data_IF_308301031235
#
_entry.id   IF_308301031235
#
_cell.length_a   1.000
_cell.length_b   1.000
_cell.length_c   1.000
_cell.angle_alpha   90.00
_cell.angle_beta   90.00
_cell.angle_gamma   90.00
#
_symmetry.space_group_name_H-M   'P 1'
#
loop_
_entity.id
_entity.type
_entity.pdbx_description
1 polymer ?
#
# COMPACT_ATOMS: atom_id res chain seq x y z
N UNK A 1 74.50 -9.52 27.11
CA UNK A 1 73.65 -8.86 26.62
C UNK A 1 73.49 -9.03 26.07
N UNK A 2 71.82 -9.64 25.61
CA UNK A 2 71.36 -9.76 24.67
C UNK A 2 70.41 -8.19 24.08
N UNK A 3 69.84 -8.07 22.81
CA UNK A 3 69.16 -6.98 22.59
C UNK A 3 67.69 -7.82 22.49
N UNK A 4 67.00 -6.60 23.47
CA UNK A 4 65.58 -6.75 23.18
C UNK A 4 64.77 -6.31 21.74
N UNK A 5 64.65 -7.14 20.57
CA UNK A 5 63.54 -7.13 19.88
C UNK A 5 61.95 -6.91 20.34
N UNK A 6 61.53 -5.16 19.67
CA UNK A 6 60.07 -4.79 20.22
C UNK A 6 59.71 -5.60 19.27
N UNK A 7 58.37 -6.22 19.38
CA UNK A 7 56.94 -6.14 18.92
C UNK A 7 56.58 -4.69 18.01
N UNK A 8 56.46 -4.39 16.63
CA UNK A 8 55.31 -3.61 16.44
C UNK A 8 54.33 -4.32 16.18
N UNK A 9 53.17 -4.29 16.69
CA UNK A 9 51.73 -4.95 16.42
C UNK A 9 51.65 -3.64 15.40
N UNK A 10 51.40 -3.90 13.85
CA UNK A 10 50.25 -2.95 12.49
C UNK A 10 48.92 -3.28 12.88
N UNK A 11 48.53 -2.17 13.29
CA UNK A 11 46.96 -2.16 13.68
C UNK A 11 46.67 -1.97 11.90
N UNK A 12 46.01 -3.14 11.76
CA UNK A 12 45.24 -2.89 10.12
C UNK A 12 44.20 -2.62 10.38
N UNK A 13 44.08 -0.88 9.98
CA UNK A 13 43.01 -0.12 9.88
C UNK A 13 41.89 -0.77 9.03
N UNK A 14 40.50 -1.86 9.27
CA UNK A 14 39.70 -1.93 8.29
C UNK A 14 39.18 -0.82 7.82
N UNK A 15 39.61 -0.70 6.58
CA UNK A 15 38.23 0.04 5.65
C UNK A 15 37.29 -0.74 5.28
N UNK A 16 36.25 0.25 6.31
CA UNK A 16 35.00 -0.29 5.41
C UNK A 16 34.89 0.31 4.67
N UNK A 17 34.16 -0.13 3.05
CA UNK A 17 33.98 0.60 2.17
C UNK A 17 33.02 1.09 2.35
N UNK A 18 33.15 2.56 2.13
CA UNK A 18 32.31 3.65 2.14
C UNK A 18 31.00 3.49 0.60
N UNK A 19 29.60 2.81 1.04
CA UNK A 19 29.11 2.58 0.29
C UNK A 19 28.33 3.46 -0.38
N UNK A 20 28.98 4.03 -1.60
CA UNK A 20 28.41 5.72 -1.98
C UNK A 20 26.91 5.50 -2.11
N UNK A 21 26.52 6.53 -1.72
CA UNK A 21 24.97 7.07 -1.57
C UNK A 21 24.44 6.25 -3.20
N UNK A 22 23.35 5.41 -3.18
CA UNK A 22 22.96 5.22 -4.26
C UNK A 22 22.16 6.41 -5.44
N UNK A 23 22.98 6.90 -6.30
CA UNK A 23 22.27 8.12 -6.88
C UNK A 23 21.41 7.04 -7.73
N UNK A 24 20.13 8.03 -7.96
CA UNK A 24 18.95 7.66 -8.85
C UNK A 24 19.71 7.27 -10.32
N UNK A 25 20.24 8.83 -10.46
CA UNK A 25 21.28 8.65 -12.03
C UNK A 25 21.27 6.88 -12.70
N UNK A 26 21.47 6.19 -11.59
CA UNK A 26 21.61 4.93 -12.14
C UNK A 26 20.59 4.09 -12.70
N UNK A 27 19.33 5.03 -12.30
CA UNK A 27 17.97 3.82 -12.73
C UNK A 27 18.11 3.34 -14.69
N UNK A 28 17.50 2.59 -14.79
CA UNK A 28 17.61 1.86 -16.11
C UNK A 28 16.53 2.89 -16.89
N UNK A 29 15.89 3.70 -16.61
CA UNK A 29 14.90 4.88 -17.59
C UNK A 29 14.62 5.79 -16.75
N UNK A 30 14.46 7.26 -17.48
CA UNK A 30 13.98 8.70 -16.92
C UNK A 30 12.95 8.43 -16.19
N UNK A 31 11.43 7.21 -16.44
CA UNK A 31 10.80 7.07 -15.59
C UNK A 31 11.41 6.98 -13.57
N UNK A 32 12.26 5.59 -14.16
CA UNK A 32 12.90 5.25 -12.61
C UNK A 32 13.59 6.37 -11.76
N UNK A 33 13.92 6.84 -13.19
CA UNK A 33 15.25 8.74 -12.11
C UNK A 33 14.19 9.30 -11.41
N UNK A 34 13.18 9.28 -12.00
CA UNK A 34 12.33 10.68 -11.31
C UNK A 34 11.52 10.11 -10.05
N UNK A 35 11.14 8.46 -10.46
CA UNK A 35 10.51 7.72 -8.95
C UNK A 35 11.29 7.73 -7.97
N UNK A 36 12.68 7.44 -8.71
CA UNK A 36 13.66 7.01 -7.18
C UNK A 36 13.45 8.67 -6.73
N UNK A 37 13.67 9.95 -7.66
CA UNK A 37 14.13 11.00 -6.45
C UNK A 37 12.84 11.46 -5.84
N UNK A 38 11.40 10.91 -6.28
CA UNK A 38 10.07 10.98 -5.54
C UNK A 38 10.49 10.33 -4.43
N UNK A 39 10.82 9.32 -4.62
CA UNK A 39 11.28 8.33 -2.91
C UNK A 39 11.73 9.19 -1.96
N UNK A 40 13.03 9.36 -2.55
CA UNK A 40 13.96 10.20 -2.16
C UNK A 40 13.44 11.34 -1.34
N UNK A 41 12.36 12.03 -2.09
CA UNK A 41 11.76 13.16 -1.20
C UNK A 41 11.24 12.92 0.26
N UNK A 42 10.26 11.67 -0.03
CA UNK A 42 9.49 10.97 0.46
C UNK A 42 9.86 10.66 1.71
N UNK A 43 11.06 9.75 2.11
CA UNK A 43 12.52 9.25 2.68
C UNK A 43 12.43 10.31 3.46
N UNK A 44 13.24 11.60 3.02
CA UNK A 44 13.99 12.79 3.88
C UNK A 44 12.49 13.56 4.03
N UNK A 45 11.64 13.91 3.62
CA UNK A 45 10.62 14.53 4.50
C UNK A 45 9.93 13.85 5.85
N UNK A 46 10.02 12.64 5.81
CA UNK A 46 9.85 11.77 6.79
C UNK A 46 10.66 11.75 7.83
N UNK A 47 11.99 11.55 7.37
CA UNK A 47 13.03 11.74 8.69
C UNK A 47 12.80 12.99 9.35
N UNK A 48 13.24 14.24 8.52
CA UNK A 48 13.05 15.23 8.50
C UNK A 48 11.83 15.63 9.70
N UNK A 49 10.52 14.97 9.50
CA UNK A 49 9.40 15.10 10.51
C UNK A 49 9.59 14.21 12.14
N UNK A 50 10.42 13.49 11.81
CA UNK A 50 10.85 12.50 12.95
C UNK A 50 11.66 12.97 13.72
N UNK A 51 12.82 13.57 13.43
CA UNK A 51 13.59 14.50 14.24
C UNK A 51 13.86 15.65 14.68
N UNK A 52 11.75 16.39 14.27
CA UNK A 52 11.41 17.72 14.50
C UNK A 52 10.59 17.36 16.34
N UNK A 53 10.56 16.05 16.84
CA UNK A 53 9.79 15.74 18.08
C UNK A 53 8.73 14.70 17.48
N UNK A 54 8.13 13.78 18.42
CA UNK A 54 7.21 12.58 18.20
C UNK A 54 6.19 13.03 17.60
N UNK A 55 5.34 12.67 16.47
CA UNK A 55 4.35 12.79 15.62
C UNK A 55 3.24 12.74 16.54
N UNK A 56 2.92 13.70 16.82
CA UNK A 56 1.49 13.63 17.53
C UNK A 56 0.85 13.98 16.47
N UNK A 57 0.39 12.50 15.92
CA UNK A 57 -1.20 11.90 15.33
C UNK A 57 -1.82 11.03 16.08
N UNK A 58 -2.81 10.68 15.79
CA UNK A 58 -3.06 9.43 16.80
C UNK A 58 -2.52 8.67 16.02
N UNK A 59 -1.40 8.18 17.24
CA UNK A 59 -0.60 6.76 17.01
C UNK A 59 -1.76 5.74 16.34
N UNK A 60 -1.51 5.07 14.80
CA UNK A 60 -2.36 4.18 14.10
C UNK A 60 -1.65 2.57 14.78
N UNK A 61 -2.30 2.46 16.25
CA UNK A 61 -2.30 1.29 16.41
C UNK A 61 -2.45 0.04 15.64
N UNK A 62 -1.71 -1.06 15.62
CA UNK A 62 -1.87 -2.19 15.08
C UNK A 62 -3.53 -2.80 15.23
N UNK A 63 -4.06 -3.21 14.92
CA UNK A 63 -5.22 -3.74 15.28
C UNK A 63 -4.97 -4.48 16.68
N UNK A 64 -6.17 -4.49 17.20
CA UNK A 64 -5.39 -5.07 18.80
C UNK A 64 -5.44 -6.41 18.91
N UNK A 65 -4.67 -7.31 18.98
CA UNK A 65 -4.03 -8.32 18.09
C UNK A 65 -5.12 -9.22 19.99
N UNK A 66 -5.86 -10.29 19.50
CA UNK A 66 -6.72 -10.77 20.47
C UNK A 66 -5.68 -11.55 21.32
N UNK A 67 -5.48 -11.58 22.35
CA UNK A 67 -4.51 -12.08 23.38
C UNK A 67 -5.08 -13.27 23.63
N UNK A 68 -4.31 -14.09 23.00
CA UNK A 68 -4.54 -15.75 23.29
C UNK A 68 -3.20 -16.58 22.24
N UNK A 69 -1.91 -16.29 22.64
CA UNK A 69 -1.02 -17.30 22.65
C UNK A 69 -0.19 -16.97 24.56
N UNK A 70 0.20 -18.30 24.83
CA UNK A 70 0.79 -18.17 25.96
C UNK A 70 2.18 -18.63 25.35
N UNK A 71 3.15 -17.78 25.95
CA UNK A 71 4.82 -17.87 25.30
C UNK A 71 5.25 -17.05 26.94
N UNK A 72 6.58 -17.10 27.32
CA UNK A 72 7.17 -17.10 27.89
C UNK A 72 7.87 -15.74 28.31
N UNK A 73 7.30 -14.52 27.38
CA UNK A 73 7.73 -12.92 27.87
C UNK A 73 6.45 -12.20 28.43
N UNK A 74 6.18 -12.19 29.88
CA UNK A 74 5.28 -11.55 30.00
C UNK A 74 6.01 -10.45 30.88
N UNK A 75 5.75 -8.79 30.41
CA UNK A 75 5.91 -7.40 31.26
C UNK A 75 5.08 -8.26 32.23
N UNK A 76 4.97 -7.52 33.59
CA UNK A 76 4.03 -7.66 34.96
C UNK A 76 2.81 -6.33 34.25
N UNK A 77 2.01 -6.71 34.17
CA UNK A 77 0.82 -6.03 34.10
C UNK A 77 -0.69 -6.26 35.08
N UNK A 78 -0.41 -6.02 36.09
CA UNK A 78 -1.28 -6.07 37.37
C UNK A 78 -2.61 -6.59 36.68
N UNK A 79 -3.36 -7.80 37.48
CA UNK A 79 -4.52 -8.48 37.29
C UNK A 79 -5.50 -8.05 37.35
N UNK A 80 -6.08 -7.07 37.45
CA UNK A 80 -7.16 -6.60 37.84
C UNK A 80 -8.20 -5.42 37.24
N UNK A 81 -7.57 -5.08 35.63
CA UNK A 81 -8.26 -4.80 34.46
C UNK A 81 -8.03 -5.18 33.26
N UNK A 82 -7.97 -6.18 32.65
CA UNK A 82 -7.99 -6.61 31.27
C UNK A 82 -9.29 -6.61 30.83
N UNK A 83 -9.91 -4.96 30.56
CA UNK A 83 -11.48 -5.12 29.67
C UNK A 83 -10.20 -5.33 28.41
N UNK A 84 -11.16 -6.31 27.47
CA UNK A 84 -10.96 -6.32 26.36
C UNK A 84 -11.05 -4.99 25.36
N UNK A 85 -10.04 -4.92 24.75
CA UNK A 85 -10.29 -3.54 23.96
C UNK A 85 -11.38 -3.57 23.40
N UNK A 86 -12.78 -2.92 23.53
CA UNK A 86 -13.71 -2.21 22.76
C UNK A 86 -13.18 -1.69 21.24
N UNK A 87 -13.65 -2.18 20.15
CA UNK A 87 -12.88 -1.84 19.00
C UNK A 87 -13.43 -0.12 18.84
N UNK A 88 -12.86 0.74 18.74
CA UNK A 88 -13.08 1.54 18.64
C UNK A 88 -13.62 2.71 17.56
N UNK A 89 -13.05 2.09 16.66
CA UNK A 89 -13.47 2.33 14.80
C UNK A 89 -13.71 0.81 14.03
N UNK A 90 -14.32 0.74 13.61
CA UNK A 90 -14.52 0.04 12.43
C UNK A 90 -13.31 -1.23 12.13
N UNK A 91 -12.14 0.14 11.92
CA UNK A 91 -11.37 -0.12 10.95
C UNK A 91 -9.76 -0.83 11.95
N UNK A 92 -10.18 -1.02 13.47
CA UNK A 92 -9.76 -1.99 14.56
C UNK A 92 -9.98 -3.16 14.01
N UNK A 93 -10.90 -3.51 14.17
CA UNK A 93 -11.43 -4.71 13.55
C UNK A 93 -10.66 -5.97 12.66
N UNK A 94 -10.49 -7.02 12.98
CA UNK A 94 -9.28 -7.97 11.97
C UNK A 94 -10.22 -8.89 12.05
N UNK A 95 -11.72 -9.29 12.46
CA UNK A 95 -12.67 -10.70 12.51
C UNK A 95 -13.75 -10.27 12.14
N UNK A 96 -15.01 -10.66 11.29
CA UNK A 96 -16.19 -10.41 10.77
C UNK A 96 -17.31 -10.28 11.92
N UNK A 97 -16.77 -10.89 13.02
CA UNK A 97 -17.39 -10.94 14.50
C UNK A 97 -17.20 -9.46 15.45
N UNK A 98 -16.56 -9.03 14.75
CA UNK A 98 -15.87 -7.58 15.01
C UNK A 98 -16.88 -6.61 14.50
N UNK A 99 -16.51 -6.53 13.31
CA UNK A 99 -17.17 -5.71 12.34
C UNK A 99 -18.46 -5.36 12.67
N UNK A 100 -19.48 -6.92 12.74
CA UNK A 100 -20.97 -6.84 13.17
C UNK A 100 -21.35 -5.74 13.76
N UNK A 101 -21.15 -5.74 15.09
CA UNK A 101 -21.54 -4.68 15.88
C UNK A 101 -21.44 -3.14 14.85
N UNK A 102 -20.42 -2.49 13.98
CA UNK A 102 -20.53 -1.17 13.22
C UNK A 102 -21.70 -1.47 12.05
N UNK A 103 -21.51 -2.66 11.86
CA UNK A 103 -23.04 -2.63 10.49
C UNK A 103 -24.53 -3.13 10.98
N UNK A 104 -24.41 -2.87 12.15
CA UNK A 104 -25.75 -3.25 13.08
C UNK A 104 -26.15 -4.59 12.68
N UNK A 105 -25.28 -5.74 12.77
CA UNK A 105 -25.63 -6.82 12.51
C UNK A 105 -25.60 -7.47 14.32
N UNK A 106 -26.62 -8.51 13.68
CA UNK A 106 -26.30 -9.78 15.00
C UNK A 106 -25.78 -10.82 14.91
N UNK A 107 -25.07 -10.66 15.96
CA UNK A 107 -24.22 -12.03 16.01
C UNK A 107 -24.50 -13.53 16.73
N UNK A 108 -24.84 -14.67 16.07
CA UNK A 108 -25.57 -15.92 16.08
C UNK A 108 -24.26 -16.47 17.19
N UNK A 109 -24.59 -17.11 17.61
CA UNK A 109 -24.16 -18.39 18.83
C UNK A 109 -22.72 -19.18 18.54
N UNK A 110 -22.62 -19.53 17.17
CA UNK A 110 -21.64 -19.76 16.38
C UNK A 110 -20.87 -18.83 15.73
N UNK A 111 -20.75 -17.59 16.62
CA UNK A 111 -19.95 -16.33 15.58
C UNK A 111 -20.03 -15.96 14.75
N UNK A 112 -21.24 -15.66 13.66
CA UNK A 112 -21.36 -15.52 12.43
C UNK A 112 -22.32 -14.33 12.70
N UNK A 113 -22.13 -13.04 11.75
CA UNK A 113 -22.44 -11.91 12.11
C UNK A 113 -23.79 -11.99 10.71
N UNK A 114 -24.62 -11.83 10.99
CA UNK A 114 -26.40 -11.44 10.38
C UNK A 114 -26.42 -10.36 9.90
N UNK A 115 -26.56 -9.76 8.87
CA UNK A 115 -27.08 -8.07 8.91
C UNK A 115 -28.80 -7.96 9.08
N UNK A 116 -28.96 -6.86 9.41
CA UNK A 116 -30.80 -6.36 9.24
C UNK A 116 -31.23 -7.43 7.74
N UNK A 117 -30.74 -7.07 6.87
CA UNK A 117 -31.42 -7.79 5.81
C UNK A 117 -31.62 -9.50 6.48
N UNK A 118 -30.98 -10.09 7.26
CA UNK A 118 -31.13 -11.43 7.29
C UNK A 118 -29.78 -12.07 6.58
N UNK A 119 -28.84 -11.50 5.54
CA UNK A 119 -28.07 -11.89 5.38
C UNK A 119 -26.66 -12.20 6.10
N UNK A 120 -26.06 -13.16 5.79
CA UNK A 120 -24.66 -13.87 6.53
C UNK A 120 -23.72 -12.84 6.09
N UNK A 121 -23.10 -12.34 6.94
CA UNK A 121 -21.81 -10.96 6.26
C UNK A 121 -20.71 -12.89 6.20
N UNK A 122 -20.18 -12.13 5.19
CA UNK A 122 -19.05 -13.05 5.00
C UNK A 122 -17.72 -12.15 3.91
N UNK A 123 -16.40 -12.75 3.91
CA UNK A 123 -15.53 -12.14 3.23
C UNK A 123 -15.51 -11.84 2.03
N UNK A 124 -15.41 -10.58 1.66
CA UNK A 124 -15.19 -9.77 0.70
C UNK A 124 -14.33 -11.12 -0.27
N UNK A 125 -14.56 -10.89 -1.58
CA UNK A 125 -13.79 -11.48 -2.74
C UNK A 125 -13.49 -10.30 -3.91
N UNK A 126 -12.50 -9.67 -4.10
CA UNK A 126 -11.64 -8.98 -4.74
C UNK A 126 -11.76 -9.85 -6.44
N UNK A 127 -12.51 -8.65 -7.17
CA UNK A 127 -12.53 -9.78 -8.38
C UNK A 127 -11.59 -8.81 -9.52
N UNK A 128 -11.43 -9.30 -10.40
CA UNK A 128 -10.55 -8.53 -11.59
C UNK A 128 -12.21 -7.45 -12.05
N UNK A 129 -11.41 -6.22 -12.07
CA UNK A 129 -12.89 -5.23 -12.45
C UNK A 129 -13.86 -5.11 -13.31
N UNK A 130 -13.05 -5.74 -14.52
CA UNK A 130 -13.95 -6.01 -15.90
C UNK A 130 -14.52 -7.28 -15.75
N UNK A 131 -14.46 -8.37 -15.00
CA UNK A 131 -15.02 -9.75 -14.41
C UNK A 131 -16.00 -9.66 -14.00
N UNK A 132 -16.39 -8.27 -12.72
CA UNK A 132 -17.62 -7.55 -11.96
C UNK A 132 -19.14 -7.64 -12.74
N UNK A 133 -20.28 -8.52 -12.44
CA UNK A 133 -21.04 -8.07 -13.37
C UNK A 133 -22.00 -6.58 -13.11
N UNK A 134 -22.64 -5.97 -13.74
CA UNK A 134 -23.34 -4.82 -14.15
C UNK A 134 -23.75 -4.33 -12.79
N UNK A 135 -24.63 -5.33 -11.98
CA UNK A 135 -24.81 -5.24 -10.48
C UNK A 135 -23.87 -4.81 -9.56
N UNK A 136 -22.89 -5.61 -9.64
CA UNK A 136 -21.07 -5.37 -8.96
C UNK A 136 -20.73 -4.06 -8.78
N UNK A 137 -20.62 -3.71 -10.04
CA UNK A 137 -19.56 -2.78 -10.78
C UNK A 137 -20.54 -1.51 -10.37
N UNK A 138 -22.13 -1.45 -10.60
CA UNK A 138 -22.97 -0.31 -10.17
C UNK A 138 -22.64 0.01 -8.68
N UNK A 139 -22.95 -0.79 -7.54
CA UNK A 139 -22.95 -1.36 -6.18
C UNK A 139 -21.58 -0.44 -5.86
N UNK A 140 -20.07 -1.02 -6.45
CA UNK A 140 -19.27 -0.29 -6.20
C UNK A 140 -18.71 1.34 -6.73
N UNK A 141 -19.56 1.46 -7.42
CA UNK A 141 -19.86 2.93 -8.00
C UNK A 141 -20.54 3.67 -7.27
N UNK A 142 -21.41 2.99 -6.67
CA UNK A 142 -22.45 4.09 -5.67
C UNK A 142 -21.92 4.07 -4.72
N UNK A 143 -21.03 2.91 -3.98
CA UNK A 143 -20.37 2.95 -2.58
C UNK A 143 -19.01 3.92 -2.48
N UNK A 144 -18.51 3.99 -3.81
CA UNK A 144 -17.27 4.85 -3.58
C UNK A 144 -17.87 6.36 -3.64
N UNK A 145 -19.22 6.63 -4.61
CA UNK A 145 -19.96 8.23 -4.80
C UNK A 145 -20.25 8.61 -3.36
N UNK A 146 -20.66 7.35 -2.61
CA UNK A 146 -21.34 7.92 -1.32
C UNK A 146 -19.58 8.37 -0.18
N UNK A 147 -18.89 7.34 -0.46
CA UNK A 147 -17.89 7.31 0.84
C UNK A 147 -16.90 8.66 0.16
N UNK A 148 -17.23 9.10 -1.56
CA UNK A 148 -16.67 10.30 -1.47
C UNK A 148 -17.38 11.77 -0.83
N UNK A 149 -19.10 11.35 -0.99
CA UNK A 149 -19.51 12.51 -0.77
C UNK A 149 -19.63 12.56 1.30
N UNK A 150 -19.30 11.77 1.76
CA UNK A 150 -19.32 11.95 2.95
C UNK A 150 -17.90 12.28 3.50
N UNK A 151 -17.01 12.30 3.23
CA UNK A 151 -15.61 12.83 3.01
C UNK A 151 -15.05 11.44 3.57
N UNK A 152 -15.08 10.70 3.43
CA UNK A 152 -14.22 9.48 4.10
C UNK A 152 -13.16 8.80 2.94
N UNK A 153 -13.64 9.11 1.60
CA UNK A 153 -12.65 8.66 0.84
C UNK A 153 -11.44 10.24 0.88
N UNK A 154 -11.79 11.26 1.34
CA UNK A 154 -10.98 12.14 1.61
C UNK A 154 -9.76 12.09 2.73
N UNK A 155 -10.61 11.41 3.39
CA UNK A 155 -9.76 11.37 4.80
C UNK A 155 -8.79 10.02 4.17
N UNK A 156 -8.89 9.08 3.26
CA UNK A 156 -8.02 8.16 3.25
C UNK A 156 -6.89 8.81 2.21
N UNK A 157 -7.47 9.73 0.98
CA UNK A 157 -6.46 10.30 0.07
C UNK A 157 -5.52 10.73 1.03
N UNK A 158 -5.86 11.60 2.39
CA UNK A 158 -5.19 12.68 3.34
C UNK A 158 -3.79 11.83 4.25
N UNK A 159 -4.34 10.85 4.28
CA UNK A 159 -2.93 9.88 5.19
C UNK A 159 -2.02 9.45 4.11
N UNK A 160 -2.70 8.84 2.87
CA UNK A 160 -1.60 8.90 1.92
C UNK A 160 -0.91 9.99 1.44
N UNK A 161 -1.58 11.17 1.76
CA UNK A 161 -1.19 12.15 1.10
C UNK A 161 0.23 12.88 2.29
N UNK A 162 0.40 12.02 3.33
CA UNK A 162 0.85 12.98 4.17
C UNK A 162 2.41 11.98 4.65
N UNK A 163 3.01 12.78 4.67
CA UNK A 163 4.56 11.91 5.46
C UNK A 163 4.75 11.94 6.76
N UNK A 164 3.92 12.53 7.54
CA UNK A 164 3.35 12.62 8.72
C UNK A 164 2.57 11.37 9.64
N UNK A 165 1.90 11.03 8.48
CA UNK A 165 0.92 9.95 8.68
C UNK A 165 1.40 8.44 8.63
N UNK A 166 2.06 8.77 6.81
CA UNK A 166 2.15 7.60 6.07
C UNK A 166 3.85 7.54 5.88
N UNK A 167 4.72 7.86 6.67
CA UNK A 167 5.88 7.71 6.39
C UNK A 167 6.63 6.60 5.77
N UNK A 168 6.10 5.49 6.75
CA UNK A 168 6.38 4.04 5.77
C UNK A 168 5.40 3.67 4.88
N UNK A 169 4.24 4.32 4.34
CA UNK A 169 3.93 3.96 3.22
C UNK A 169 4.99 3.86 1.51
N UNK A 170 6.27 4.35 1.84
CA UNK A 170 6.74 4.48 0.13
C UNK A 170 8.48 4.54 1.18
N UNK A 171 9.54 3.95 0.31
CA UNK A 171 10.68 4.31 0.64
C UNK A 171 11.75 3.49 0.90
N UNK A 172 10.88 2.24 1.33
CA UNK A 172 10.90 1.22 2.40
C UNK A 172 10.68 -0.26 2.53
N UNK A 173 10.90 -1.12 3.43
CA UNK A 173 10.47 -2.58 3.43
C UNK A 173 8.66 -2.61 3.71
N UNK A 174 8.25 -1.34 4.53
CA UNK A 174 6.96 -1.10 4.81
C UNK A 174 6.15 -0.86 3.51
N UNK A 175 5.90 -0.15 2.16
CA UNK A 175 5.44 -0.49 1.01
C UNK A 175 4.41 -1.65 0.91
N UNK A 176 4.66 -2.62 1.18
CA UNK A 176 3.42 -3.72 0.92
C UNK A 176 2.32 -3.66 2.10
N UNK A 177 3.46 -4.24 2.73
CA UNK A 177 1.98 -4.16 4.55
C UNK A 177 1.13 -2.97 5.04
N UNK A 178 1.99 -1.67 4.74
CA UNK A 178 1.28 0.08 4.58
C UNK A 178 0.07 -0.01 3.49
N UNK A 179 0.36 -0.08 2.48
CA UNK A 179 -0.69 -0.42 1.31
C UNK A 179 -1.77 -1.31 1.53
N UNK A 180 -1.36 -2.44 2.18
CA UNK A 180 -2.52 -3.83 2.41
C UNK A 180 -3.12 -3.54 3.36
N UNK A 181 -3.10 -2.94 4.64
CA UNK A 181 -3.63 -2.45 5.65
C UNK A 181 -4.70 -0.92 5.13
N UNK A 182 -4.28 -0.36 4.08
CA UNK A 182 -4.99 0.87 3.56
C UNK A 182 -6.26 0.29 2.81
N UNK A 183 -5.49 -0.14 2.07
CA UNK A 183 -6.72 -1.13 1.45
C UNK A 183 -7.90 -2.17 2.12
N UNK A 184 -7.39 -2.62 2.85
CA UNK A 184 -8.26 -3.33 4.11
C UNK A 184 -9.44 -2.19 4.70
N UNK A 185 -8.65 -1.26 4.92
CA UNK A 185 -9.68 -0.03 5.39
C UNK A 185 -10.41 0.69 4.54
N UNK A 186 -10.19 0.84 3.73
CA UNK A 186 -10.62 1.41 2.46
C UNK A 186 -12.01 0.00 1.98
N UNK A 187 -11.68 -0.61 1.62
CA UNK A 187 -12.71 -1.87 1.89
C UNK A 187 -13.47 -1.97 2.81
N UNK A 188 -13.35 -2.15 4.17
CA UNK A 188 -14.12 -1.56 5.35
C UNK A 188 -15.17 -0.77 5.12
N UNK A 189 -14.46 0.29 4.65
CA UNK A 189 -15.52 1.63 4.63
C UNK A 189 -16.26 1.66 3.58
N UNK A 190 -16.19 1.15 2.68
CA UNK A 190 -16.89 0.91 1.25
C UNK A 190 -18.26 -0.35 2.00
N UNK A 191 -17.79 -1.02 2.76
CA UNK A 191 -18.50 -2.16 3.43
C UNK A 191 -19.46 -1.42 4.13
N UNK A 192 -18.99 -0.62 5.17
CA UNK A 192 -19.80 -0.07 6.00
C UNK A 192 -20.98 0.79 4.98
N UNK A 193 -20.82 1.37 4.15
CA UNK A 193 -22.19 1.44 3.36
C UNK A 193 -22.63 0.83 2.44
N UNK A 194 -22.24 -0.45 2.02
CA UNK A 194 -22.73 -1.45 1.18
C UNK A 194 -22.13 -3.13 1.68
N UNK A 195 -22.46 -3.69 2.64
CA UNK A 195 -21.93 -4.98 3.11
C UNK A 195 -21.60 -6.33 2.29
N UNK A 196 -22.47 -6.46 1.19
CA UNK A 196 -21.85 -6.89 -0.42
C UNK A 196 -21.17 -6.52 -1.06
N UNK A 197 -20.17 -5.13 -1.52
CA UNK A 197 -18.84 -4.28 -2.07
C UNK A 197 -17.91 -5.23 -1.44
N UNK A 198 -16.90 -5.78 -2.74
CA UNK A 198 -15.41 -6.11 -2.22
C UNK A 198 -14.84 -5.02 -3.17
N UNK A 199 -13.38 -4.73 -2.89
CA UNK A 199 -12.85 -3.59 -3.29
C UNK A 199 -12.28 -4.48 -4.44
N UNK A 200 -12.50 -4.20 -6.70
CA UNK A 200 -11.65 -4.82 -6.90
C UNK A 200 -10.34 -4.45 -6.99
N UNK A 201 -9.85 -5.31 -7.84
CA UNK A 201 -8.30 -4.80 -8.73
C UNK A 201 -8.68 -4.70 -10.06
N UNK A 202 -7.42 -4.11 -10.58
CA UNK A 202 -6.94 -3.93 -11.79
C UNK A 202 -5.87 -4.42 -12.29
N UNK A 203 -5.92 -5.39 -13.31
CA UNK A 203 -4.93 -6.17 -13.58
C UNK A 203 -4.71 -5.64 -14.68
N UNK A 204 -3.43 -4.71 -14.59
CA UNK A 204 -2.90 -3.81 -15.81
C UNK A 204 -1.72 -4.69 -16.95
N UNK A 205 -1.55 -5.68 -16.50
CA UNK A 205 -0.95 -6.82 -17.19
C UNK A 205 -2.18 -6.85 -18.69
N UNK A 206 -3.13 -6.92 -18.65
CA UNK A 206 -3.98 -7.09 -19.34
C UNK A 206 -4.19 -6.41 -20.52
N UNK A 207 -4.22 -5.19 -19.94
CA UNK A 207 -4.13 -3.62 -20.90
C UNK A 207 -2.60 -3.73 -21.40
N UNK A 208 -1.18 -3.70 -20.98
CA UNK A 208 -0.48 -3.64 -21.60
C UNK A 208 0.07 -5.11 -23.15
N UNK A 209 -0.95 -5.64 -23.05
CA UNK A 209 -0.94 -6.71 -23.98
C UNK A 209 -1.99 -6.46 -25.07
N UNK A 210 -2.34 -4.65 -24.90
CA UNK A 210 -3.09 -4.08 -25.90
C UNK A 210 -2.61 -3.84 -27.71
N UNK A 211 -2.81 -3.24 -28.48
CA UNK A 211 -1.78 -2.43 -29.07
C UNK A 211 -1.68 -1.24 -28.41
N UNK A 212 -2.50 -0.47 -28.46
CA UNK A 212 -2.75 0.21 -27.41
C UNK A 212 -3.54 0.40 -26.28
N UNK A 213 -2.79 0.23 -25.16
CA UNK A 213 -3.15 0.08 -23.63
C UNK A 213 -4.27 1.46 -23.22
N UNK A 214 -4.35 2.60 -23.92
CA UNK A 214 -5.56 3.65 -23.95
C UNK A 214 -6.66 2.92 -24.36
N UNK A 215 -6.54 2.11 -25.30
CA UNK A 215 -7.96 1.69 -25.56
C UNK A 215 -8.81 0.74 -24.86
N UNK A 216 -7.83 0.40 -23.43
CA UNK A 216 -8.65 -0.38 -22.25
C UNK A 216 -10.43 0.29 -22.31
N UNK A 217 -11.42 -0.54 -21.85
CA UNK A 217 -12.46 -0.24 -21.65
C UNK A 217 -12.26 0.73 -20.22
N UNK A 218 -11.11 0.46 -19.91
CA UNK A 218 -11.34 1.15 -17.89
C UNK A 218 -11.20 2.77 -18.17
N UNK A 219 -10.98 3.15 -19.26
CA UNK A 219 -10.77 4.50 -19.99
C UNK A 219 -12.42 4.85 -20.64
N UNK A 220 -13.58 3.84 -20.22
CA UNK A 220 -14.32 4.61 -20.86
C UNK A 220 -15.41 5.37 -19.64
N UNK A 221 -16.99 5.70 -20.14
CA UNK A 221 -17.78 6.33 -19.17
C UNK A 221 -18.31 5.55 -18.54
N UNK A 222 -18.29 4.01 -18.96
CA UNK A 222 -18.69 3.31 -17.84
C UNK A 222 -18.11 2.62 -17.08
N UNK A 223 -16.54 2.98 -16.77
CA UNK A 223 -15.75 2.35 -16.12
C UNK A 223 -14.94 3.94 -15.16
N UNK A 224 -13.96 4.06 -15.37
CA UNK A 224 -13.06 5.31 -14.87
C UNK A 224 -13.46 6.51 -15.27
N UNK A 225 -14.01 6.46 -16.83
CA UNK A 225 -14.19 7.64 -17.22
C UNK A 225 -13.30 8.43 -18.18
N UNK A 226 -13.79 8.68 -19.16
CA UNK A 226 -12.58 9.36 -20.22
C UNK A 226 -12.09 10.98 -19.98
N UNK A 227 -10.96 10.60 -20.37
CA UNK A 227 -10.21 12.63 -20.12
C UNK A 227 -10.07 12.90 -21.38
N UNK A 228 -10.17 14.29 -21.66
CA UNK A 228 -9.88 15.64 -22.13
C UNK A 228 -8.50 16.08 -22.67
N UNK A 229 -8.45 16.70 -23.52
CA UNK A 229 -7.07 17.03 -24.05
C UNK A 229 -6.22 17.78 -22.83
N UNK A 230 -6.95 18.23 -21.56
CA UNK A 230 -6.24 18.63 -20.49
C UNK A 230 -6.29 17.45 -19.47
N UNK A 231 -6.48 16.60 -19.72
CA UNK A 231 -6.75 15.24 -18.73
C UNK A 231 -7.84 15.46 -17.81
N UNK A 232 -8.60 16.13 -17.64
CA UNK A 232 -9.56 16.25 -16.71
C UNK A 232 -11.04 15.28 -17.27
N UNK A 233 -11.08 14.14 -16.28
CA UNK A 233 -12.33 12.97 -16.26
C UNK A 233 -13.44 13.85 -16.27
N UNK A 234 -14.01 13.98 -17.20
CA UNK A 234 -15.40 14.51 -17.90
C UNK A 234 -16.91 13.71 -17.63
N UNK A 235 -16.36 12.43 -17.73
CA UNK A 235 -17.56 11.78 -17.72
C UNK A 235 -17.18 10.39 -16.93
N UNK A 236 -18.44 9.69 -17.30
CA UNK A 236 -18.24 8.17 -16.18
C UNK A 236 -18.60 8.28 -14.86
N UNK A 237 -18.18 7.43 -13.86
CA UNK A 237 -19.13 7.12 -12.60
C UNK A 237 -18.43 8.67 -11.40
N UNK A 238 -17.23 8.41 -11.53
CA UNK A 238 -16.46 9.61 -10.98
C UNK A 238 -15.99 10.75 -11.74
N UNK A 239 -16.56 11.53 -12.63
CA UNK A 239 -17.06 12.56 -13.35
C UNK A 239 -16.95 14.01 -12.22
N UNK A 240 -16.11 15.05 -12.26
CA UNK A 240 -16.39 16.08 -11.07
C UNK A 240 -15.85 15.80 -9.59
N UNK A 241 -15.49 14.64 -9.37
CA UNK A 241 -15.06 14.57 -7.99
C UNK A 241 -13.45 15.67 -8.11
N UNK A 242 -13.71 16.34 -6.35
CA UNK A 242 -12.97 17.46 -6.31
C UNK A 242 -11.58 16.59 -5.66
N UNK A 243 -10.40 17.03 -5.85
CA UNK A 243 -9.46 17.05 -5.34
C UNK A 243 -9.31 17.52 -4.30
N UNK A 244 -8.42 17.03 -3.35
CA UNK A 244 -7.75 17.70 -2.25
C UNK A 244 -7.20 19.31 -2.23
N UNK A 245 -6.12 19.10 -3.62
CA UNK A 245 -5.89 20.46 -3.54
C UNK A 245 -6.74 21.41 -4.71
N UNK A 246 -8.23 21.21 -4.18
CA UNK A 246 -9.26 21.92 -4.76
C UNK A 246 -9.59 22.08 -6.37
N UNK A 247 -8.97 21.26 -6.90
CA UNK A 247 -9.58 20.91 -8.29
C UNK A 247 -10.79 20.47 -8.56
N UNK A 248 -11.41 20.66 -9.61
CA UNK A 248 -12.84 20.11 -9.81
C UNK A 248 -13.34 19.39 -10.72
N UNK A 249 -12.23 18.44 -11.19
CA UNK A 249 -11.89 17.09 -11.46
C UNK A 249 -10.70 16.52 -11.34
N UNK A 250 -10.54 14.89 -11.15
CA UNK A 250 -9.91 14.36 -11.42
C UNK A 250 -8.44 14.58 -12.60
N UNK A 251 -7.72 14.27 -13.00
CA UNK A 251 -6.89 14.24 -14.18
C UNK A 251 -6.11 13.34 -14.39
N UNK A 252 -5.97 12.93 -15.84
CA UNK A 252 -5.07 11.74 -16.08
C UNK A 252 -4.42 11.61 -17.60
N UNK A 253 -3.59 11.58 -17.56
CA UNK A 253 -2.83 11.55 -18.70
C UNK A 253 -2.13 10.22 -19.28
N UNK A 254 -2.81 9.57 -19.82
CA UNK A 254 -2.70 8.15 -20.30
C UNK A 254 -1.51 8.02 -21.20
N UNK A 255 -0.38 7.30 -20.89
CA UNK A 255 0.70 7.10 -21.50
C UNK A 255 1.77 7.70 -22.21
N UNK A 256 1.64 8.91 -21.29
CA UNK A 256 2.90 10.48 -21.41
C UNK A 256 3.90 9.42 -21.42
N UNK A 257 3.81 8.91 -20.31
CA UNK A 257 5.21 8.41 -19.40
C UNK A 257 5.07 7.34 -18.62
N UNK A 258 5.98 6.69 -18.04
CA UNK A 258 5.79 5.44 -17.57
C UNK A 258 5.49 4.06 -18.26
N UNK A 259 4.73 3.08 -17.07
CA UNK A 259 4.23 1.49 -18.14
C UNK A 259 3.53 0.97 -17.55
N UNK A 260 2.61 -0.29 -18.09
CA UNK A 260 1.92 -0.81 -17.35
C UNK A 260 2.48 -1.71 -16.92
N UNK A 261 2.16 -2.82 -15.86
CA UNK A 261 3.17 -3.92 -15.57
C UNK A 261 3.07 -4.87 -17.09
N UNK A 262 4.09 -5.69 -16.66
CA UNK A 262 4.27 -6.67 -17.84
C UNK A 262 4.58 -8.12 -16.88
N UNK A 263 4.19 -9.09 -18.03
CA UNK A 263 4.56 -10.73 -17.44
C UNK A 263 6.02 -10.86 -17.07
N UNK A 264 6.87 -10.52 -17.25
CA UNK A 264 8.40 -10.55 -17.20
C UNK A 264 8.73 -10.00 -15.76
N UNK A 265 8.24 -8.77 -15.37
CA UNK A 265 7.80 -7.91 -14.40
C UNK A 265 7.57 -8.94 -12.96
N UNK A 266 6.25 -9.51 -13.18
CA UNK A 266 5.53 -9.96 -12.80
C UNK A 266 6.59 -11.75 -12.33
N UNK A 267 6.82 -12.48 -13.30
CA UNK A 267 7.83 -13.55 -13.12
C UNK A 267 8.92 -13.27 -12.28
N UNK A 268 10.03 -11.97 -12.63
CA UNK A 268 10.73 -11.49 -11.76
C UNK A 268 10.76 -11.06 -10.40
N UNK A 269 9.67 -10.84 -9.98
CA UNK A 269 9.07 -10.87 -8.52
C UNK A 269 8.97 -11.97 -7.67
N UNK A 270 7.95 -12.73 -8.66
CA UNK A 270 7.75 -14.25 -8.01
C UNK A 270 8.92 -15.45 -7.71
N UNK A 271 10.66 -15.05 -8.50
CA UNK A 271 11.60 -15.60 -8.48
C UNK A 271 11.58 -15.35 -7.55
N UNK A 272 11.91 -14.56 -6.35
CA UNK A 272 12.43 -13.48 -5.30
C UNK A 272 12.26 -14.39 -4.19
N UNK A 273 13.70 -15.16 -3.57
CA UNK A 273 13.48 -16.02 -2.72
C UNK A 273 13.48 -15.38 -1.30
N UNK A 274 14.08 -14.24 -1.16
CA UNK A 274 14.51 -13.10 0.24
C UNK A 274 13.45 -12.25 0.33
N UNK A 275 13.16 -12.01 1.62
CA UNK A 275 12.29 -10.48 1.81
C UNK A 275 12.51 -9.51 1.69
N UNK A 276 14.02 -9.46 2.13
CA UNK A 276 14.50 -7.65 1.62
C UNK A 276 14.63 -7.59 0.16
N UNK A 277 14.32 -8.58 -0.39
CA UNK A 277 14.18 -8.44 -2.34
C UNK A 277 12.59 -8.29 -2.31
N UNK A 278 11.52 -8.65 -1.78
CA UNK A 278 10.54 -8.11 -1.50
C UNK A 278 9.63 -7.45 -0.98
N UNK A 279 10.26 -7.30 -0.18
CA UNK A 279 9.56 -5.67 0.71
C UNK A 279 10.53 -4.49 0.22
N UNK A 280 11.79 -5.46 0.37
CA UNK A 280 12.81 -4.12 -0.74
C UNK A 280 13.32 -2.46 0.44
N UNK A 281 14.38 -2.50 0.52
CA UNK A 281 14.61 -0.67 0.66
C UNK A 281 15.06 -0.28 -0.76
N UNK A 282 13.86 0.28 -1.10
CA UNK A 282 14.02 1.20 -2.03
C UNK A 282 14.38 2.54 -2.31
N UNK A 283 14.62 3.05 -1.01
CA UNK A 283 15.63 4.40 -0.66
C UNK A 283 16.39 3.72 0.24
N UNK A 284 17.76 3.21 0.08
CA UNK A 284 18.42 2.84 1.45
C UNK A 284 19.04 4.22 1.16
N UNK A 285 19.54 4.08 2.79
CA UNK A 285 20.35 5.28 3.65
C UNK A 285 22.01 4.76 3.21
N UNK A 286 22.76 5.60 2.71
CA UNK A 286 24.31 5.06 2.81
C UNK A 286 25.00 3.84 3.58
N UNK A 287 24.52 3.74 4.82
CA UNK A 287 24.53 2.99 5.99
C UNK A 287 24.03 1.39 5.41
N UNK A 288 22.82 1.50 4.72
CA UNK A 288 22.51 -0.01 4.45
C UNK A 288 23.34 -0.73 3.74
N UNK A 289 23.11 -1.84 4.21
CA UNK A 289 23.77 -3.03 3.19
C UNK A 289 22.63 -3.73 2.06
N UNK A 290 21.94 -3.17 2.23
CA UNK A 290 21.00 -3.41 0.71
C UNK A 290 21.08 -2.38 -0.16
N UNK A 291 21.21 -2.78 -1.35
CA UNK A 291 20.81 -1.90 -2.10
C UNK A 291 19.43 -1.77 -2.88
N UNK A 292 19.41 -0.45 -3.92
CA UNK A 292 18.25 -0.36 -3.98
C UNK A 292 18.24 -1.57 -5.12
N UNK A 293 17.11 -1.89 -5.14
CA UNK A 293 16.49 -3.02 -6.57
C UNK A 293 14.78 -1.84 -7.24
N UNK A 294 15.95 -1.74 -8.26
CA UNK A 294 14.33 -1.04 -9.13
C UNK A 294 13.75 -2.58 -9.82
N UNK A 295 13.64 -3.89 -9.56
CA UNK A 295 12.83 -4.72 -9.98
C UNK A 295 12.36 -4.76 -8.71
N UNK A 296 12.12 -4.23 -7.78
CA UNK A 296 10.96 -3.74 -6.31
C UNK A 296 9.90 -3.55 -6.64
N UNK A 297 8.96 -4.66 -5.91
CA UNK A 297 7.37 -4.30 -6.43
C UNK A 297 6.99 -2.77 -6.41
N UNK A 298 7.52 -2.07 -5.38
CA UNK A 298 7.59 -0.13 -5.35
C UNK A 298 8.34 0.05 -6.46
N UNK A 299 9.08 -0.16 -7.31
CA UNK A 299 9.64 0.55 -8.20
C UNK A 299 8.42 0.01 -9.63
N UNK A 300 8.23 -0.73 -9.65
CA UNK A 300 7.79 -1.32 -10.93
C UNK A 300 5.91 -0.72 -11.26
N UNK A 301 5.67 -1.09 -9.56
CA UNK A 301 3.79 -0.47 -9.65
C UNK A 301 4.24 1.36 -10.01
N UNK A 302 5.50 2.09 -9.82
CA UNK A 302 5.75 3.09 -9.91
C UNK A 302 5.33 3.32 -11.63
N UNK A 303 5.73 2.84 -12.25
CA UNK A 303 5.58 3.00 -13.63
C UNK A 303 4.24 2.72 -14.39
N UNK A 304 3.14 2.50 -13.36
CA UNK A 304 1.28 2.07 -13.72
C UNK A 304 1.11 3.72 -12.95
N UNK A 305 1.33 4.35 -11.97
CA UNK A 305 1.17 5.93 -11.17
C UNK A 305 1.65 6.45 -12.60
N UNK A 306 2.86 6.07 -12.89
CA UNK A 306 3.32 7.56 -14.72
C UNK A 306 2.89 7.09 -15.86
N UNK A 307 2.17 5.75 -15.48
CA UNK A 307 1.34 5.76 -16.75
C UNK A 307 0.26 6.62 -17.12
N UNK A 308 -0.86 6.20 -15.36
CA UNK A 308 -1.95 6.88 -15.76
C UNK A 308 -1.81 8.64 -15.77
N UNK A 309 -1.02 9.21 -15.60
CA UNK A 309 -0.26 10.45 -15.10
C UNK A 309 -1.50 11.13 -14.22
N UNK A 310 -1.19 12.41 -14.45
CA UNK A 310 -1.99 13.21 -13.86
C UNK A 310 -2.09 13.25 -12.43
N UNK A 311 -3.16 13.51 -11.67
CA UNK A 311 -3.34 13.13 -10.00
C UNK A 311 -2.17 11.69 -9.64
N UNK A 312 -2.71 10.79 -10.15
CA UNK A 312 -1.91 9.28 -10.12
C UNK A 312 -0.52 9.56 -10.10
N UNK A 313 0.42 10.81 -10.53
CA UNK A 313 1.88 10.76 -11.04
C UNK A 313 2.70 11.11 -9.74
N UNK A 314 2.26 11.90 -8.27
CA UNK A 314 2.42 12.58 -7.34
C UNK A 314 2.20 11.44 -6.24
N UNK A 315 2.89 11.17 -5.15
CA UNK A 315 2.85 10.31 -3.95
C UNK A 315 1.63 10.85 -3.08
N UNK A 316 1.37 12.76 -2.97
CA UNK A 316 0.82 13.38 -2.37
C UNK A 316 -0.50 13.48 -3.77
N UNK A 317 -0.61 12.98 -4.18
CA UNK A 317 -1.93 13.63 -4.83
C UNK A 317 -2.59 12.07 -5.71
N UNK A 318 -1.41 11.01 -5.79
CA UNK A 318 -2.69 9.65 -6.47
C UNK A 318 -3.92 9.26 -5.87
N UNK A 319 -4.06 9.31 -4.51
CA UNK A 319 -4.58 8.76 -3.72
C UNK A 319 -6.25 9.65 -3.68
N UNK A 320 -6.11 10.87 -4.90
CA UNK A 320 -7.51 11.45 -5.08
C UNK A 320 -8.36 10.82 -6.26
N UNK A 321 -7.63 10.00 -7.10
CA UNK A 321 -7.89 8.82 -8.39
C UNK A 321 -8.34 7.52 -7.66
N UNK A 322 -9.63 7.27 -7.73
CA UNK A 322 -10.31 5.92 -7.45
C UNK A 322 -9.26 4.70 -7.93
N UNK A 323 -8.73 4.89 -9.45
CA UNK A 323 -7.90 4.13 -9.92
C UNK A 323 -6.45 3.38 -8.97
N UNK A 324 -6.29 4.24 -8.25
CA UNK A 324 -4.98 4.40 -6.70
C UNK A 324 -5.42 3.15 -6.11
N UNK A 325 -6.98 2.75 -5.28
CA UNK A 325 -7.04 1.93 -4.12
C UNK A 325 -7.18 0.29 -5.00
N UNK A 326 -7.90 0.06 -6.59
CA UNK A 326 -7.92 -0.93 -7.12
C UNK A 326 -6.29 -0.99 -7.59
N UNK A 327 -5.59 -0.45 -8.05
CA UNK A 327 -4.09 -0.86 -8.58
C UNK A 327 -3.57 -1.07 -7.43
N UNK A 328 -3.46 -0.85 -5.69
CA UNK A 328 -3.02 -1.33 -5.12
C UNK A 328 -3.32 -2.52 -4.65
N UNK A 329 -4.54 -3.19 -4.48
CA UNK A 329 -5.29 -4.12 -4.58
C UNK A 329 -5.13 -5.22 -5.43
N UNK A 330 -4.35 -4.61 -6.64
CA UNK A 330 -3.43 -5.46 -7.36
C UNK A 330 -2.54 -6.11 -7.19
N UNK A 331 -1.65 -4.87 -6.86
CA UNK A 331 0.16 -4.69 -5.93
C UNK A 331 -0.32 -5.94 -4.64
N UNK A 332 -1.50 -5.88 -3.65
CA UNK A 332 -1.78 -6.73 -2.56
C UNK A 332 -1.78 -7.81 -3.19
N UNK A 333 -2.56 -8.18 -3.96
CA UNK A 333 -2.80 -9.72 -4.74
C UNK A 333 -1.02 -10.09 -5.46
N UNK A 334 -0.56 -9.37 -6.27
CA UNK A 334 0.86 -10.01 -6.50
C UNK A 334 1.53 -10.74 -5.54
N UNK A 335 1.62 -9.88 -4.26
CA UNK A 335 2.35 -9.67 -2.80
C UNK A 335 2.09 -11.16 -2.14
N UNK A 336 0.52 -11.12 -2.39
CA UNK A 336 -0.47 -12.31 -1.77
C UNK A 336 -0.21 -13.56 -2.86
N UNK A 337 0.00 -13.59 -3.61
CA UNK A 337 0.76 -14.56 -4.82
C UNK A 337 1.83 -15.60 -4.27
N UNK A 338 2.92 -14.15 -4.14
CA UNK A 338 4.08 -14.63 -3.78
C UNK A 338 3.81 -15.13 -2.03
N UNK A 339 3.59 -15.07 -1.20
CA UNK A 339 3.10 -14.82 0.14
C UNK A 339 2.75 -16.59 -0.05
N UNK A 340 1.91 -17.18 -0.37
CA UNK A 340 1.27 -18.55 -0.60
C UNK A 340 2.00 -19.06 -1.52
N UNK A 341 2.79 -19.00 -2.28
CA UNK A 341 3.86 -20.11 -3.37
C UNK A 341 5.09 -20.07 -2.31
N UNK A 342 5.73 -19.35 -1.45
CA UNK A 342 6.98 -19.14 -1.13
C UNK A 342 6.85 -18.62 0.66
N UNK A 343 6.00 -18.84 1.13
CA UNK A 343 6.14 -18.88 2.63
C UNK A 343 4.87 -19.77 3.22
N UNK A 344 5.59 -20.61 4.03
CA UNK A 344 5.06 -21.33 4.82
C UNK A 344 3.73 -20.56 6.50
N UNK A 345 2.81 -20.72 6.84
CA UNK A 345 2.33 -20.62 7.27
C UNK A 345 3.43 -19.03 8.60
N UNK A 346 4.17 -19.74 9.09
CA UNK A 346 4.84 -19.34 10.34
C UNK A 346 5.39 -18.28 9.63
N UNK A 347 5.79 -18.22 8.51
CA UNK A 347 6.88 -17.50 7.86
C UNK A 347 6.72 -16.12 7.59
N UNK A 348 4.90 -16.49 7.04
CA UNK A 348 4.39 -15.29 7.07
C UNK A 348 4.01 -13.96 8.31
N UNK A 349 3.92 -14.93 9.89
CA UNK A 349 3.53 -13.80 10.34
C UNK A 349 5.01 -13.62 11.63
N UNK A 350 6.28 -14.13 10.82
CA UNK A 350 7.52 -13.72 11.57
C UNK A 350 8.48 -13.53 10.23
N UNK A 351 8.52 -13.55 9.38
CA UNK A 351 9.70 -12.85 8.39
C UNK A 351 9.40 -11.63 8.00
N UNK A 352 10.52 -10.88 8.68
CA UNK A 352 10.06 -9.21 7.65
C UNK A 352 11.58 -8.88 7.80
N UNK A 353 12.32 -7.65 6.83
CA UNK A 353 13.45 -7.03 6.95
C UNK A 353 14.03 -6.31 8.21
N UNK A 354 15.11 -6.47 8.68
CA UNK A 354 15.24 -6.34 9.63
C UNK A 354 15.13 -4.41 9.71
N UNK A 355 15.17 -4.05 11.18
CA UNK A 355 15.11 -2.45 11.01
C UNK A 355 16.51 -2.29 11.19
N UNK A 356 17.06 -0.96 9.72
CA UNK A 356 18.14 -1.14 9.83
C UNK A 356 18.41 0.16 10.82
N UNK A 357 18.80 0.61 11.92
CA UNK A 357 19.07 1.33 12.65
C UNK A 357 20.00 2.53 12.05
N UNK A 358 19.63 3.83 12.34
CA UNK A 358 20.70 5.19 11.78
C UNK A 358 21.72 4.64 12.64
#
# INVERSE_FOLDING_TARGET
>A
MKPRLLLLSLLAASSVPFLLAQDCSMAPTLDLVIFCEQLQRWDFATRRQLRRGPMVGPQIMPPGIPFETQGPWQPEFNNNQVQRPVPHSPYSCMELSCLCQFLNGRISPDGACFLNSGQRLTQAVRKEYRRMTDDERNRFHSALNQMKQNGEYHNFARIHAQTSDSGGAHSGPAFLPWHREVTKRFEIALRMIDPEVALPYWDSVLDQNLPDARDSVLWTSEFFGESDSAGNVFNGPYARWRTLEGRSTIQRHLARQGSLLTEDQLNTFYQKSNIESVLAYTSPEASCPFRRDFAALEYVHGGVHFWVGGDMLDQSTSANDPIFYIQHSFVDLIWEQWRQNAQSRWERENMYPEDIGA
#
